data_IF_884920264372
#
_entry.id   IF_884920264372
#
_cell.length_a   1.000
_cell.length_b   1.000
_cell.length_c   1.000
_cell.angle_alpha   90.00
_cell.angle_beta   90.00
_cell.angle_gamma   90.00
#
_symmetry.space_group_name_H-M   'P 1'
#
loop_
_entity.id
_entity.type
_entity.pdbx_description
1 polymer ?
#
# COMPACT_ATOMS: atom_id res chain seq x y z
N UNK A 1 -24.67 -24.37 25.11
CA UNK A 1 -23.35 -23.75 25.27
C UNK A 1 -23.02 -23.57 23.54
N UNK A 2 -22.69 -21.79 23.33
CA UNK A 2 -22.39 -21.76 22.18
C UNK A 2 -21.30 -21.32 21.65
N UNK A 3 -20.64 -22.15 21.38
CA UNK A 3 -18.67 -21.81 21.34
C UNK A 3 -18.58 -20.91 20.30
N UNK A 4 -18.66 -19.95 20.28
CA UNK A 4 -18.23 -18.44 19.28
C UNK A 4 -16.57 -19.12 18.45
N UNK A 5 -16.50 -19.63 17.59
CA UNK A 5 -15.49 -19.60 16.56
C UNK A 5 -14.69 -18.40 16.27
N UNK A 6 -14.18 -17.57 17.26
CA UNK A 6 -13.22 -16.90 16.68
C UNK A 6 -12.51 -17.20 15.95
N UNK A 7 -12.69 -16.44 14.68
CA UNK A 7 -11.64 -16.81 13.15
C UNK A 7 -10.06 -16.69 13.84
N UNK A 8 -9.47 -17.28 13.62
CA UNK A 8 -7.68 -16.99 14.03
C UNK A 8 -7.50 -16.08 13.20
N UNK A 9 -6.61 -15.17 13.86
CA UNK A 9 -5.77 -13.83 13.25
C UNK A 9 -4.34 -14.03 13.36
N UNK A 10 -3.80 -13.33 12.45
CA UNK A 10 -2.19 -13.39 12.18
C UNK A 10 -1.86 -12.79 13.58
N UNK A 11 -1.05 -13.55 14.55
CA UNK A 11 -0.79 -12.48 15.38
C UNK A 11 0.51 -11.94 15.49
N UNK A 12 0.97 -10.81 16.28
CA UNK A 12 1.88 -9.57 16.32
C UNK A 12 3.09 -10.78 16.28
N UNK A 13 4.36 -10.30 15.85
CA UNK A 13 4.94 -11.06 15.62
C UNK A 13 6.00 -10.71 17.74
N UNK A 14 6.63 -11.68 17.97
CA UNK A 14 7.47 -11.09 19.13
C UNK A 14 8.88 -10.90 18.84
N UNK A 15 9.62 -10.19 19.65
CA UNK A 15 10.85 -9.62 19.25
C UNK A 15 11.92 -10.21 19.97
N UNK A 16 11.29 -11.32 20.80
CA UNK A 16 12.38 -12.51 21.91
C UNK A 16 11.25 -13.51 22.01
N UNK A 17 11.92 -14.50 21.98
CA UNK A 17 11.14 -15.67 22.30
C UNK A 17 11.81 -16.80 23.44
N UNK A 18 11.34 -17.38 24.53
CA UNK A 18 12.25 -18.46 25.35
C UNK A 18 11.77 -19.92 24.94
N UNK A 19 10.93 -19.81 24.30
CA UNK A 19 11.06 -21.20 23.69
C UNK A 19 12.03 -22.05 23.41
N UNK A 20 12.36 -23.23 23.97
CA UNK A 20 13.45 -24.37 23.53
C UNK A 20 13.25 -24.96 22.06
N UNK A 21 12.20 -24.92 21.45
CA UNK A 21 11.71 -25.72 20.31
C UNK A 21 12.76 -25.22 18.97
N UNK A 22 13.30 -25.86 18.82
CA UNK A 22 14.12 -25.34 17.47
C UNK A 22 13.30 -26.16 16.22
N UNK A 23 12.83 -25.64 15.03
CA UNK A 23 12.70 -26.46 13.67
C UNK A 23 13.88 -27.27 13.28
N UNK A 24 13.03 -28.50 12.58
CA UNK A 24 14.23 -28.98 11.98
C UNK A 24 14.62 -28.89 10.77
N UNK A 25 13.82 -27.74 9.73
CA UNK A 25 14.80 -27.30 9.02
C UNK A 25 16.00 -27.23 9.01
N UNK A 26 16.90 -27.12 7.51
CA UNK A 26 18.02 -26.84 7.24
C UNK A 26 18.64 -25.34 8.02
N UNK A 27 19.59 -25.23 8.82
CA UNK A 27 20.07 -24.10 9.33
C UNK A 27 20.56 -23.30 8.53
N UNK A 28 20.19 -21.74 8.30
CA UNK A 28 20.44 -20.79 7.54
C UNK A 28 21.83 -20.16 8.17
N UNK A 29 22.69 -20.06 7.30
CA UNK A 29 23.96 -19.42 7.22
C UNK A 29 23.88 -17.81 6.98
N UNK A 30 24.45 -17.29 7.63
CA UNK A 30 24.37 -15.75 7.26
C UNK A 30 25.07 -15.28 6.06
N UNK A 31 26.33 -15.88 5.41
CA UNK A 31 27.02 -15.58 4.49
C UNK A 31 25.88 -15.92 2.98
N UNK A 32 25.39 -16.83 3.25
CA UNK A 32 23.89 -17.31 2.08
C UNK A 32 23.22 -16.58 1.85
N UNK A 33 22.85 -15.54 2.65
CA UNK A 33 21.81 -14.38 2.67
C UNK A 33 22.29 -13.20 2.39
N UNK A 34 21.97 -12.80 0.91
CA UNK A 34 22.24 -11.18 0.87
C UNK A 34 22.63 -9.95 1.77
N UNK A 35 24.08 -9.48 1.72
CA UNK A 35 23.91 -8.65 2.71
C UNK A 35 22.48 -7.15 3.67
N UNK A 36 21.63 -7.04 2.14
CA UNK A 36 20.77 -6.31 2.32
C UNK A 36 19.03 -7.33 2.84
N UNK A 37 19.34 -8.41 2.97
CA UNK A 37 18.39 -8.62 3.50
C UNK A 37 18.73 -9.54 5.46
N UNK A 38 19.72 -9.00 5.91
CA UNK A 38 20.23 -9.29 7.45
C UNK A 38 20.45 -7.70 7.68
N UNK A 39 19.88 -7.34 9.10
CA UNK A 39 20.35 -5.79 9.72
C UNK A 39 20.92 -6.87 10.78
N UNK A 40 22.54 -6.84 11.46
CA UNK A 40 22.83 -6.56 12.44
C UNK A 40 23.53 -5.33 12.61
N UNK A 41 23.31 -3.94 13.12
CA UNK A 41 23.80 -2.30 13.34
C UNK A 41 23.80 -3.11 14.98
N UNK A 42 22.51 -3.65 15.83
CA UNK A 42 22.40 -4.08 17.33
C UNK A 42 22.70 -5.05 17.15
N UNK A 43 23.42 -5.72 18.07
CA UNK A 43 23.64 -7.06 18.33
C UNK A 43 22.56 -8.28 18.94
N UNK A 44 21.88 -6.81 19.70
CA UNK A 44 20.49 -7.39 20.49
C UNK A 44 19.51 -7.40 19.63
N UNK A 45 19.19 -6.67 18.55
CA UNK A 45 17.93 -6.06 17.59
C UNK A 45 18.15 -6.67 16.32
N UNK A 46 18.96 -8.41 15.91
CA UNK A 46 19.55 -8.70 14.81
C UNK A 46 18.07 -9.02 13.99
N UNK A 47 17.94 -8.91 12.88
CA UNK A 47 16.90 -9.32 11.76
C UNK A 47 17.12 -9.74 10.61
N UNK A 48 16.42 -11.00 10.12
CA UNK A 48 16.90 -11.31 8.70
C UNK A 48 15.60 -11.42 7.82
N UNK A 49 15.98 -11.29 6.93
CA UNK A 49 14.43 -11.72 5.79
C UNK A 49 14.60 -13.18 5.71
N UNK A 50 13.44 -13.98 6.33
CA UNK A 50 13.05 -15.20 6.13
C UNK A 50 13.20 -15.50 4.76
N UNK A 51 13.83 -16.95 4.02
CA UNK A 51 13.85 -16.84 2.72
C UNK A 51 12.53 -18.02 2.70
N UNK A 52 11.66 -18.38 3.43
CA UNK A 52 10.49 -19.12 3.10
C UNK A 52 9.30 -18.04 2.95
N UNK A 53 8.72 -16.85 3.62
CA UNK A 53 8.59 -15.95 3.69
C UNK A 53 8.51 -14.69 3.03
N UNK A 54 9.96 -14.16 2.81
CA UNK A 54 10.43 -12.92 2.42
C UNK A 54 9.86 -11.64 3.27
N UNK A 55 9.92 -12.12 4.57
CA UNK A 55 9.35 -11.15 5.85
C UNK A 55 10.48 -11.00 6.61
N UNK A 56 10.86 -9.41 7.74
CA UNK A 56 12.20 -9.15 7.95
C UNK A 56 12.09 -9.72 9.99
N UNK A 57 12.30 -10.85 9.78
CA UNK A 57 11.96 -11.76 10.89
C UNK A 57 13.18 -11.45 12.05
N UNK A 58 12.61 -10.88 13.45
CA UNK A 58 13.89 -11.19 14.57
C UNK A 58 14.80 -12.46 14.59
N UNK A 59 16.27 -12.85 15.09
CA UNK A 59 16.67 -13.59 15.71
C UNK A 59 16.71 -13.01 17.22
N UNK A 60 16.33 -14.59 17.56
CA UNK A 60 16.13 -14.73 18.98
C UNK A 60 17.60 -15.14 19.61
N UNK A 61 17.45 -15.64 20.97
CA UNK A 61 18.66 -16.42 21.24
C UNK A 61 20.25 -15.35 21.02
N UNK A 62 20.45 -14.38 20.90
CA UNK A 62 21.68 -14.16 20.69
C UNK A 62 23.09 -14.21 21.19
N UNK A 63 22.61 -14.09 23.00
CA UNK A 63 23.12 -14.23 23.82
C UNK A 63 23.40 -15.76 24.39
N UNK A 64 22.32 -16.72 23.17
CA UNK A 64 22.37 -18.33 23.94
C UNK A 64 22.96 -18.64 22.74
N UNK A 65 23.59 -20.80 23.64
CA UNK A 65 24.02 -21.41 22.25
C UNK A 65 23.25 -21.30 21.37
N UNK A 66 22.21 -21.19 20.69
CA UNK A 66 21.40 -21.68 19.54
C UNK A 66 20.25 -20.01 19.50
N UNK A 67 20.92 -19.66 18.26
CA UNK A 67 20.25 -18.42 17.43
C UNK A 67 19.14 -18.91 16.48
N UNK A 68 18.25 -18.26 16.58
CA UNK A 68 17.06 -18.69 16.17
C UNK A 68 16.10 -17.40 15.14
N UNK A 69 15.11 -17.81 14.51
CA UNK A 69 13.95 -16.79 14.12
C UNK A 69 12.86 -17.13 15.06
N UNK A 70 12.38 -15.37 15.72
CA UNK A 70 11.24 -16.04 16.12
C UNK A 70 10.50 -16.75 15.50
N UNK A 71 8.95 -16.85 15.74
CA UNK A 71 7.88 -17.32 15.30
C UNK A 71 7.29 -17.04 14.64
N UNK A 72 6.24 -16.70 13.33
CA UNK A 72 5.87 -15.73 12.72
C UNK A 72 4.80 -16.67 11.54
N UNK A 73 4.07 -15.95 11.06
CA UNK A 73 3.20 -15.78 10.14
C UNK A 73 4.09 -15.80 8.69
N UNK A 74 3.02 -16.18 7.70
CA UNK A 74 3.38 -15.48 6.45
C UNK A 74 2.69 -14.56 5.71
N UNK A 75 1.25 -14.23 6.66
CA UNK A 75 0.67 -12.79 6.42
C UNK A 75 0.80 -11.67 7.25
N UNK A 76 0.14 -10.59 7.15
CA UNK A 76 0.49 -9.48 7.82
C UNK A 76 -0.34 -9.50 9.16
N UNK A 77 -0.13 -9.27 10.24
CA UNK A 77 -0.61 -9.34 11.43
C UNK A 77 -2.01 -8.46 11.36
N UNK A 78 -2.84 -9.35 11.75
CA UNK A 78 -4.39 -8.80 11.71
C UNK A 78 -5.53 -8.63 10.83
N UNK A 79 -4.45 -8.67 9.82
CA UNK A 79 -5.20 -8.20 8.36
C UNK A 79 -5.82 -9.73 7.86
N UNK A 80 -5.13 -11.10 7.75
CA UNK A 80 -5.98 -11.76 7.39
C UNK A 80 -6.56 -13.25 8.20
N UNK A 81 -7.85 -13.40 7.85
CA UNK A 81 -8.40 -14.67 8.24
C UNK A 81 -7.93 -16.21 8.22
N UNK A 82 -7.65 -16.79 8.60
CA UNK A 82 -6.87 -17.81 8.25
C UNK A 82 -5.30 -17.62 8.21
N UNK A 83 -4.48 -17.08 9.56
CA UNK A 83 -3.29 -16.63 9.37
C UNK A 83 -2.50 -18.60 9.31
N UNK A 84 -1.77 -18.51 8.05
CA UNK A 84 -0.18 -20.15 8.25
C UNK A 84 0.75 -19.72 9.08
N UNK A 85 1.44 -19.85 9.78
CA UNK A 85 2.70 -20.25 10.32
C UNK A 85 3.41 -20.44 9.31
N UNK A 86 4.48 -20.03 9.39
CA UNK A 86 5.67 -20.25 8.43
C UNK A 86 6.36 -20.54 8.73
N UNK A 87 6.81 -21.77 7.81
CA UNK A 87 7.90 -23.19 8.36
C UNK A 87 9.17 -22.53 8.66
N UNK A 88 9.54 -21.21 8.25
CA UNK A 88 10.51 -21.21 8.87
C UNK A 88 10.84 -20.58 9.92
N UNK A 89 9.48 -20.67 10.74
CA UNK A 89 9.29 -20.48 12.21
C UNK A 89 10.27 -21.34 13.17
N UNK A 90 11.31 -20.71 14.62
CA UNK A 90 11.99 -21.81 15.12
C UNK A 90 13.13 -21.42 14.21
N UNK A 91 13.55 -22.12 12.98
CA UNK A 91 14.53 -21.96 12.42
C UNK A 91 15.83 -21.73 12.49
N UNK A 92 16.74 -22.35 13.11
CA UNK A 92 17.58 -22.36 13.07
C UNK A 92 19.11 -20.85 12.29
N UNK A 93 19.33 -20.27 13.08
CA UNK A 93 20.56 -19.31 12.11
C UNK A 93 21.90 -19.45 12.96
N UNK A 94 22.57 -19.72 11.87
CA UNK A 94 24.61 -19.48 12.27
C UNK A 94 24.93 -18.71 11.94
N UNK A 95 25.42 -17.82 13.30
CA UNK A 95 26.14 -16.60 12.80
C UNK A 95 28.03 -17.21 12.20
N UNK A 96 28.22 -16.65 10.93
CA UNK A 96 29.42 -17.48 9.90
C UNK A 96 29.81 -16.25 9.47
N UNK A 97 29.54 -14.88 10.14
CA UNK A 97 30.02 -13.97 9.61
C UNK A 97 30.09 -13.08 10.78
N UNK A 98 30.99 -12.07 10.97
CA UNK A 98 31.08 -11.24 11.96
C UNK A 98 30.18 -10.38 11.54
N UNK A 99 29.49 -8.96 12.37
CA UNK A 99 29.05 -7.90 12.34
C UNK A 99 29.78 -7.05 11.65
N UNK A 100 31.39 -6.72 11.71
CA UNK A 100 32.54 -6.18 10.73
C UNK A 100 32.37 -6.65 9.69
N UNK A 101 32.55 -8.06 9.45
CA UNK A 101 32.69 -8.75 8.14
C UNK A 101 31.01 -8.53 7.21
N UNK A 102 30.05 -8.55 7.68
CA UNK A 102 28.59 -7.99 7.25
C UNK A 102 28.69 -6.89 7.03
N UNK A 103 29.16 -5.56 7.58
CA UNK A 103 29.21 -4.45 7.48
C UNK A 103 30.25 -4.10 6.42
N UNK A 104 31.15 -4.56 6.12
CA UNK A 104 32.05 -4.54 4.50
C UNK A 104 31.08 -5.22 3.91
N UNK A 105 30.77 -6.86 3.93
CA UNK A 105 29.70 -7.20 2.81
C UNK A 105 28.58 -6.20 2.18
N UNK A 106 27.78 -5.35 2.71
CA UNK A 106 27.09 -4.55 2.41
C UNK A 106 27.58 -2.99 2.37
N UNK A 107 29.01 -2.47 2.69
CA UNK A 107 29.45 -1.21 1.88
C UNK A 107 29.96 -1.62 0.51
N UNK A 108 30.27 -2.94 0.19
CA UNK A 108 30.77 -3.45 -1.08
C UNK A 108 29.59 -3.40 -2.19
N UNK A 109 28.53 -4.24 -1.67
CA UNK A 109 27.45 -4.39 -2.15
C UNK A 109 26.10 -2.81 -2.76
N UNK A 110 26.77 -2.16 -1.76
CA UNK A 110 25.95 -0.73 -1.95
C UNK A 110 26.93 0.16 -3.02
N UNK A 111 28.22 -0.23 -3.11
CA UNK A 111 28.64 0.09 -3.51
C UNK A 111 29.35 -0.38 -5.30
N UNK A 112 28.84 -1.69 -5.35
CA UNK A 112 28.78 -2.18 -6.35
C UNK A 112 27.41 -1.72 -7.12
N UNK A 113 26.55 -1.85 -6.31
CA UNK A 113 24.76 -0.97 -6.71
C UNK A 113 25.27 0.33 -7.31
N UNK A 114 25.81 1.51 -7.04
CA UNK A 114 26.66 2.53 -7.02
C UNK A 114 27.14 2.53 -8.48
N UNK A 115 28.06 1.60 -8.67
CA UNK A 115 29.15 1.48 -9.63
C UNK A 115 28.09 1.44 -11.35
N UNK A 116 26.89 0.39 -11.00
CA UNK A 116 26.32 0.81 -12.25
C UNK A 116 25.24 1.67 -12.34
N UNK A 117 26.28 2.65 -13.41
CA UNK A 117 26.11 3.81 -14.30
C UNK A 117 24.68 4.20 -13.51
N UNK A 118 24.34 4.98 -13.08
CA UNK A 118 22.58 5.76 -12.96
C UNK A 118 22.77 5.91 -14.37
N UNK A 119 21.38 5.71 -14.82
CA UNK A 119 21.35 6.35 -16.15
C UNK A 119 21.13 7.66 -15.38
N UNK A 120 22.09 8.93 -16.00
CA UNK A 120 22.00 10.02 -15.29
C UNK A 120 20.63 10.66 -15.63
N UNK A 121 19.87 10.80 -14.85
CA UNK A 121 18.55 11.50 -15.44
C UNK A 121 18.72 13.25 -15.40
N UNK A 122 19.55 13.26 -16.51
CA UNK A 122 19.56 14.71 -17.01
C UNK A 122 18.42 15.56 -16.17
N UNK A 123 18.58 16.53 -15.54
CA UNK A 123 17.06 17.13 -15.66
C UNK A 123 16.94 18.26 -16.33
N UNK A 124 15.20 17.69 -17.11
CA UNK A 124 14.61 18.61 -18.43
C UNK A 124 15.34 20.13 -18.37
N UNK A 125 15.96 20.33 -19.09
CA UNK A 125 16.35 21.52 -19.18
C UNK A 125 15.07 22.74 -18.80
N UNK A 126 15.10 23.25 -17.89
CA UNK A 126 14.31 24.44 -17.16
C UNK A 126 13.49 25.34 -18.88
N UNK A 127 12.94 24.95 -19.44
CA UNK A 127 12.23 25.79 -20.59
C UNK A 127 11.50 27.06 -19.99
N UNK A 128 11.46 28.16 -21.01
CA UNK A 128 10.92 29.60 -20.54
C UNK A 128 9.52 29.50 -20.39
N UNK A 129 8.79 28.48 -20.95
CA UNK A 129 7.82 28.05 -20.83
C UNK A 129 7.40 27.27 -19.68
N UNK A 130 8.05 26.56 -19.05
CA UNK A 130 8.03 25.97 -17.51
C UNK A 130 8.25 27.26 -16.81
N UNK A 131 9.33 28.19 -16.83
CA UNK A 131 9.56 28.81 -15.78
C UNK A 131 8.44 29.78 -15.82
N UNK A 132 7.60 30.18 -16.96
CA UNK A 132 6.69 31.34 -17.17
C UNK A 132 5.41 30.58 -16.23
N UNK A 133 5.25 28.93 -16.83
CA UNK A 133 4.15 28.29 -15.68
C UNK A 133 3.78 28.62 -14.44
N UNK A 134 5.34 28.58 -13.80
CA UNK A 134 5.30 27.97 -12.02
C UNK A 134 5.54 30.08 -11.55
N UNK A 135 5.86 30.81 -12.25
CA UNK A 135 5.69 31.87 -12.05
C UNK A 135 4.16 32.29 -11.66
N UNK A 136 3.61 31.99 -13.07
CA UNK A 136 2.28 32.47 -13.08
C UNK A 136 1.64 31.87 -11.86
N UNK A 137 2.01 30.75 -11.64
CA UNK A 137 1.13 29.85 -10.37
C UNK A 137 1.41 30.83 -9.54
N UNK A 138 2.74 30.81 -9.30
CA UNK A 138 3.62 31.54 -7.61
C UNK A 138 2.52 32.59 -7.31
N UNK A 139 2.28 33.20 -8.57
CA UNK A 139 1.21 34.80 -8.55
C UNK A 139 0.23 34.60 -8.73
N UNK A 140 -0.53 33.45 -8.24
CA UNK A 140 -1.98 33.39 -8.29
C UNK A 140 -2.45 33.27 -6.57
N UNK A 141 -2.84 34.52 -6.42
CA UNK A 141 -3.78 34.86 -5.33
C UNK A 141 -4.35 33.65 -5.03
N UNK A 142 -5.11 33.51 -3.42
CA UNK A 142 -6.30 32.78 -3.09
C UNK A 142 -7.82 33.17 -4.00
N UNK A 143 -8.00 34.78 -4.03
CA UNK A 143 -9.02 35.64 -4.77
C UNK A 143 -8.92 35.05 -6.09
N UNK A 144 -7.83 35.02 -6.66
CA UNK A 144 -8.05 34.65 -8.36
C UNK A 144 -8.27 33.14 -8.30
N UNK A 145 -7.97 32.27 -7.78
CA UNK A 145 -8.21 30.75 -7.78
C UNK A 145 -9.65 30.61 -7.35
N UNK A 146 -10.29 31.33 -6.65
CA UNK A 146 -11.98 31.32 -6.28
C UNK A 146 -12.30 31.97 -7.38
N UNK A 147 -11.94 32.97 -8.01
CA UNK A 147 -12.40 33.72 -9.18
C UNK A 147 -12.41 32.43 -10.57
N UNK A 148 -11.28 31.97 -10.80
CA UNK A 148 -11.13 30.90 -12.25
C UNK A 148 -11.80 29.85 -11.85
N UNK A 149 -11.78 29.39 -10.41
CA UNK A 149 -13.41 28.59 -9.90
C UNK A 149 -14.41 28.69 -10.66
N UNK A 150 -15.12 29.73 -10.03
CA UNK A 150 -16.37 30.53 -10.03
C UNK A 150 -16.80 30.36 -11.82
N UNK A 151 -15.79 30.96 -12.29
CA UNK A 151 -15.73 31.42 -13.93
C UNK A 151 -15.88 29.38 -14.31
N UNK A 152 -14.95 28.59 -14.28
CA UNK A 152 -15.58 27.33 -14.80
C UNK A 152 -16.50 26.46 -14.09
N UNK A 153 -16.78 26.78 -12.48
CA UNK A 153 -18.30 25.80 -12.34
C UNK A 153 -19.16 25.75 -12.72
N UNK A 154 -20.53 26.50 -13.39
CA UNK A 154 -21.32 26.63 -14.04
C UNK A 154 -20.85 25.44 -15.11
N UNK A 155 -19.76 25.17 -15.99
CA UNK A 155 -19.76 24.08 -16.85
C UNK A 155 -19.39 23.17 -16.48
N UNK A 156 -18.75 23.13 -15.39
CA UNK A 156 -18.39 21.57 -14.40
C UNK A 156 -19.77 21.24 -13.63
N UNK A 157 -20.48 22.04 -13.20
CA UNK A 157 -21.95 21.36 -13.05
C UNK A 157 -23.06 20.72 -14.29
N UNK A 158 -22.97 21.69 -15.22
CA UNK A 158 -23.37 20.98 -16.40
C UNK A 158 -22.92 19.50 -16.84
N UNK A 159 -22.19 19.49 -16.44
CA UNK A 159 -21.12 18.38 -17.27
C UNK A 159 -21.25 17.01 -16.14
N UNK A 160 -21.20 17.63 -14.90
CA UNK A 160 -22.27 16.32 -13.98
C UNK A 160 -23.95 16.45 -14.00
N UNK A 161 -24.72 16.78 -14.32
CA UNK A 161 -25.73 17.12 -14.84
C UNK A 161 -25.76 16.15 -15.88
N UNK A 162 -25.16 16.29 -16.84
CA UNK A 162 -25.47 14.90 -18.27
C UNK A 162 -25.20 13.96 -17.67
N UNK A 163 -24.35 13.38 -17.02
CA UNK A 163 -23.27 12.41 -16.47
C UNK A 163 -24.39 11.68 -15.46
N UNK A 164 -25.21 12.65 -14.68
CA UNK A 164 -26.21 12.04 -13.84
C UNK A 164 -27.11 11.49 -14.24
N UNK A 165 -27.92 12.63 -15.36
CA UNK A 165 -28.72 11.64 -16.12
C UNK A 165 -28.66 10.33 -17.13
N UNK A 166 -27.28 10.59 -17.76
CA UNK A 166 -27.24 9.50 -18.54
C UNK A 166 -27.28 8.03 -17.53
N UNK A 167 -26.70 7.77 -16.78
CA UNK A 167 -26.63 6.80 -15.54
C UNK A 167 -27.77 6.55 -15.26
N UNK A 168 -28.70 7.63 -14.74
CA UNK A 168 -29.85 7.45 -14.62
C UNK A 168 -30.88 6.43 -15.56
N UNK A 169 -30.60 7.15 -16.57
CA UNK A 169 -31.05 6.78 -18.39
C UNK A 169 -30.99 5.39 -19.00
N UNK A 170 -29.79 5.48 -18.20
CA UNK A 170 -29.02 3.89 -18.16
C UNK A 170 -29.62 2.69 -17.37
N UNK A 171 -29.71 3.15 -16.38
CA UNK A 171 -30.42 2.39 -14.85
C UNK A 171 -31.98 2.15 -15.57
N UNK A 172 -32.82 3.06 -16.08
CA UNK A 172 -33.82 2.81 -15.93
C UNK A 172 -34.46 2.05 -17.02
N UNK A 173 -33.22 1.94 -18.43
CA UNK A 173 -33.38 1.16 -19.30
C UNK A 173 -33.23 -0.56 -19.17
N UNK A 174 -32.74 -0.60 -18.09
CA UNK A 174 -32.42 -1.76 -17.10
C UNK A 174 -33.30 -2.02 -16.82
N UNK A 175 -34.30 -1.77 -15.93
CA UNK A 175 -35.75 -1.43 -15.45
C UNK A 175 -36.79 -1.64 -16.19
N UNK A 176 -36.49 -1.20 -16.93
CA UNK A 176 -37.89 -0.83 -18.01
C UNK A 176 -38.41 -2.29 -18.42
N UNK A 177 -37.64 -3.17 -19.30
CA UNK A 177 -38.22 -4.59 -19.38
C UNK A 177 -39.03 -5.50 -18.21
N UNK A 178 -39.72 -4.42 -16.97
CA UNK A 178 -39.90 -5.57 -15.84
C UNK A 178 -41.41 -4.40 -15.70
N UNK A 179 -41.57 -3.19 -16.18
CA UNK A 179 -42.37 -2.09 -15.39
C UNK A 179 -43.78 -2.04 -16.87
N UNK A 180 -44.52 -1.93 -15.82
CA UNK A 180 -46.16 -1.82 -16.86
C UNK A 180 -46.04 -0.53 -17.80
N UNK A 181 -46.80 0.22 -18.76
CA UNK A 181 -46.61 1.04 -19.44
C UNK A 181 -47.08 2.76 -18.26
N UNK A 182 -47.76 2.47 -17.32
CA UNK A 182 -48.18 3.33 -16.58
C UNK A 182 -46.97 3.88 -15.12
N UNK A 183 -46.25 3.03 -14.97
CA UNK A 183 -45.37 2.81 -14.24
C UNK A 183 -43.86 3.84 -15.07
N UNK A 184 -44.08 3.52 -16.16
CA UNK A 184 -42.90 3.91 -17.38
C UNK A 184 -43.23 5.53 -17.59
N UNK A 185 -44.45 5.93 -17.40
CA UNK A 185 -44.93 7.28 -17.64
C UNK A 185 -45.17 8.51 -16.67
N UNK A 186 -45.35 7.76 -15.24
CA UNK A 186 -44.94 8.56 -14.23
C UNK A 186 -43.51 8.34 -13.94
N UNK A 187 -42.60 7.04 -14.00
CA UNK A 187 -41.35 7.86 -13.83
C UNK A 187 -40.77 9.11 -14.82
N UNK A 188 -40.85 9.02 -16.04
CA UNK A 188 -40.51 9.89 -16.83
C UNK A 188 -41.06 10.99 -16.58
N UNK A 189 -42.05 11.60 -16.16
CA UNK A 189 -42.63 12.44 -15.46
C UNK A 189 -41.32 13.12 -14.90
N UNK A 190 -41.69 11.96 -13.28
CA UNK A 190 -40.75 12.62 -12.37
C UNK A 190 -39.24 12.70 -12.46
N UNK A 191 -38.32 12.35 -13.35
CA UNK A 191 -37.31 12.99 -13.91
C UNK A 191 -37.43 14.21 -14.61
N UNK A 192 -37.93 13.98 -15.39
CA UNK A 192 -38.13 15.61 -16.35
C UNK A 192 -38.28 16.60 -15.02
N UNK A 193 -39.33 16.55 -14.09
CA UNK A 193 -39.68 17.54 -12.90
C UNK A 193 -38.31 17.89 -12.55
N UNK A 194 -37.53 16.73 -11.78
CA UNK A 194 -36.19 17.03 -11.15
C UNK A 194 -35.05 17.42 -12.05
N UNK A 195 -35.21 16.96 -13.28
CA UNK A 195 -34.10 17.65 -14.07
C UNK A 195 -34.30 18.77 -14.44
N UNK A 196 -35.40 19.74 -14.06
CA UNK A 196 -36.00 20.75 -14.08
C UNK A 196 -35.48 21.87 -12.72
N UNK A 197 -35.99 21.24 -11.74
CA UNK A 197 -35.29 21.85 -10.66
C UNK A 197 -34.02 21.41 -10.00
N UNK A 198 -33.18 20.80 -10.74
CA UNK A 198 -32.24 20.83 -10.10
C UNK A 198 -31.37 21.81 -10.96
N UNK A 199 -31.40 22.47 -12.54
CA UNK A 199 -31.22 22.85 -13.21
C UNK A 199 -31.82 24.46 -13.84
N UNK A 200 -33.06 24.70 -13.59
CA UNK A 200 -33.45 25.66 -14.04
C UNK A 200 -32.47 26.81 -13.23
N UNK A 201 -32.11 27.97 -13.23
CA UNK A 201 -31.41 28.84 -12.83
C UNK A 201 -32.65 29.75 -12.30
N UNK A 202 -32.53 29.85 -10.81
CA UNK A 202 -33.79 30.35 -9.82
C UNK A 202 -33.89 31.87 -10.37
N UNK A 203 -34.76 32.21 -10.42
CA UNK A 203 -34.99 34.16 -10.63
C UNK A 203 -34.24 34.51 -9.68
N UNK A 204 -33.22 36.06 -10.11
CA UNK A 204 -33.18 36.53 -9.02
C UNK A 204 -33.48 37.31 -8.12
#
# INVERSE_FOLDING_TARGET
MTTQFVMPKAKKRPTRTHTKNVSCHPTIKLSKISPAHIDLREPLKAVLVCPDCQTWVPITGIRSRVQKLVPHHTTRAETTTNPRRCRGSNRRVEFDITPSQWFQALADAIKEAGSRQPTAVLPKTFSRQTNQTLQARAKRTPAGRVADWNTTLPAAQHTNAQRLRDELAATLRQVHPRLTPFERAEIDSRLTLLTRALYEPKPR
#
